data_IF_749759990383
#
_entry.id   IF_749759990383
#
_cell.length_a   1.000
_cell.length_b   1.000
_cell.length_c   1.000
_cell.angle_alpha   90.00
_cell.angle_beta   90.00
_cell.angle_gamma   90.00
#
_symmetry.space_group_name_H-M   'P 1'
#
loop_
_entity.id
_entity.type
_entity.pdbx_description
1 polymer ?
#
# COMPACT_ATOMS: atom_id res chain seq x y z
N UNK A 1 29.53 14.44 -1.04
CA UNK A 1 29.16 13.61 0.37
C UNK A 1 30.02 12.68 0.97
N UNK A 2 31.04 12.75 2.21
CA UNK A 2 31.84 11.56 2.25
C UNK A 2 31.75 11.20 3.68
N UNK A 3 30.80 10.12 3.86
CA UNK A 3 30.74 9.82 5.04
C UNK A 3 32.11 8.64 5.16
N UNK A 4 32.86 8.44 6.75
CA UNK A 4 33.90 7.76 7.24
C UNK A 4 33.57 6.41 7.79
N UNK A 5 34.27 5.24 6.92
CA UNK A 5 33.63 3.82 8.04
C UNK A 5 34.37 3.50 8.84
N UNK A 6 33.61 3.33 10.24
CA UNK A 6 33.99 2.95 11.32
C UNK A 6 34.98 1.10 11.48
N UNK A 7 35.76 1.09 12.22
CA UNK A 7 36.61 -0.39 12.03
C UNK A 7 35.84 -2.11 12.12
N UNK A 8 34.29 -1.27 12.43
CA UNK A 8 33.76 -2.73 12.07
C UNK A 8 32.72 -3.15 10.92
N UNK A 9 32.81 -2.22 9.90
CA UNK A 9 32.21 -2.67 8.43
C UNK A 9 30.69 -2.25 8.64
N UNK A 10 30.16 -2.38 9.17
CA UNK A 10 28.70 -2.08 9.69
C UNK A 10 28.09 -0.84 9.97
N UNK A 11 29.04 -0.26 10.15
CA UNK A 11 28.95 1.35 10.77
C UNK A 11 29.48 2.56 10.17
N UNK A 12 28.81 3.91 9.41
CA UNK A 12 29.59 4.67 8.81
C UNK A 12 28.48 6.14 9.51
N UNK A 13 29.48 6.86 9.96
CA UNK A 13 29.28 8.28 10.37
C UNK A 13 29.38 9.26 9.47
N UNK A 14 28.75 10.29 9.50
CA UNK A 14 27.87 11.51 8.61
C UNK A 14 29.32 12.51 8.98
N UNK A 15 29.54 13.32 7.61
CA UNK A 15 30.41 14.49 7.90
C UNK A 15 31.08 14.81 9.30
N UNK A 16 32.45 14.99 9.03
CA UNK A 16 32.32 15.29 10.84
C UNK A 16 32.28 14.85 12.05
N UNK A 17 32.16 13.78 12.06
CA UNK A 17 32.24 12.99 13.05
C UNK A 17 32.88 11.64 13.01
N UNK A 18 33.66 11.22 13.66
CA UNK A 18 34.56 9.69 14.26
C UNK A 18 33.69 9.09 15.28
N UNK A 19 34.47 7.91 14.44
CA UNK A 19 33.53 6.77 15.36
C UNK A 19 34.27 6.81 16.69
N UNK A 20 33.45 6.79 17.53
CA UNK A 20 33.47 6.21 19.27
C UNK A 20 34.66 4.80 19.05
N UNK A 21 34.79 4.66 20.62
CA UNK A 21 36.40 3.95 20.55
C UNK A 21 35.25 2.38 20.89
N UNK A 22 34.09 2.51 20.96
CA UNK A 22 33.02 1.36 20.79
C UNK A 22 32.37 0.75 19.49
N UNK A 23 33.06 1.67 18.12
CA UNK A 23 32.36 1.37 16.95
C UNK A 23 30.92 1.33 16.68
N UNK A 24 30.36 1.81 17.70
CA UNK A 24 28.47 1.78 17.70
C UNK A 24 27.90 3.34 17.76
N UNK A 25 28.96 4.22 18.34
CA UNK A 25 28.97 5.72 18.63
C UNK A 25 29.72 6.41 17.55
N UNK A 26 28.69 7.86 17.28
CA UNK A 26 29.50 8.31 16.20
C UNK A 26 29.59 9.73 17.43
N UNK A 27 30.99 9.99 17.37
CA UNK A 27 31.32 11.69 18.30
C UNK A 27 31.56 12.29 17.50
N UNK A 28 31.14 13.63 17.31
CA UNK A 28 31.34 14.63 16.92
C UNK A 28 32.01 15.24 17.62
N UNK A 29 33.16 15.76 16.91
CA UNK A 29 34.42 16.76 17.48
C UNK A 29 33.34 18.80 17.18
N UNK A 30 33.47 19.17 18.70
CA UNK A 30 31.99 20.20 18.50
C UNK A 30 30.92 19.53 18.85
N UNK A 31 30.43 19.76 20.14
CA UNK A 31 29.34 20.56 20.32
C UNK A 31 28.61 21.29 19.71
N UNK A 32 26.83 20.91 19.36
CA UNK A 32 26.16 21.97 19.02
C UNK A 32 25.35 21.08 18.35
N UNK A 33 23.85 21.04 19.39
CA UNK A 33 22.96 19.73 19.09
C UNK A 33 22.03 20.87 18.30
N UNK A 34 22.21 20.81 16.75
CA UNK A 34 20.92 20.96 15.93
C UNK A 34 20.01 20.35 15.98
N UNK A 35 18.93 20.54 16.79
CA UNK A 35 17.74 19.64 16.56
C UNK A 35 17.11 19.82 14.72
N UNK A 36 17.40 18.57 14.17
CA UNK A 36 16.36 18.11 13.19
C UNK A 36 15.16 18.90 13.33
N UNK A 37 14.66 19.82 13.58
CA UNK A 37 13.06 20.03 13.34
C UNK A 37 12.65 18.94 12.08
N UNK A 38 12.11 17.72 12.50
CA UNK A 38 11.15 17.09 11.79
C UNK A 38 9.91 17.97 11.03
N UNK A 39 10.68 17.65 9.78
CA UNK A 39 9.80 18.64 8.34
C UNK A 39 9.38 16.97 8.07
N UNK A 40 7.98 16.95 8.89
CA UNK A 40 6.63 16.38 8.29
C UNK A 40 6.35 17.29 7.66
N UNK A 41 6.27 16.76 6.17
CA UNK A 41 5.96 17.86 5.05
C UNK A 41 5.05 16.84 5.41
N UNK A 42 3.37 16.80 5.93
CA UNK A 42 2.34 16.29 5.25
C UNK A 42 1.95 16.64 3.69
N UNK A 43 2.39 15.31 2.96
CA UNK A 43 1.64 15.36 1.75
C UNK A 43 0.12 15.61 1.78
N UNK A 44 -0.20 16.38 1.19
CA UNK A 44 -1.76 16.93 0.76
C UNK A 44 -2.66 16.43 1.00
N UNK A 45 -4.06 15.93 0.97
CA UNK A 45 -5.13 14.78 0.84
C UNK A 45 -4.90 14.40 -0.63
N UNK A 46 -4.12 13.19 -0.64
CA UNK A 46 -4.55 12.38 -1.77
C UNK A 46 -5.56 12.65 -1.85
N UNK A 47 -6.41 13.45 -2.94
CA UNK A 47 -7.68 13.04 -3.82
C UNK A 47 -7.99 12.15 -3.28
N UNK A 48 -9.67 11.70 -2.05
CA UNK A 48 -10.16 10.45 -2.00
C UNK A 48 -11.04 10.21 -3.02
N UNK A 49 -10.28 9.36 -3.89
CA UNK A 49 -10.92 8.49 -5.03
C UNK A 49 -11.97 7.77 -4.13
N UNK A 50 -12.98 7.78 -4.47
CA UNK A 50 -14.47 7.41 -3.83
C UNK A 50 -13.57 5.96 -2.92
N UNK A 51 -13.53 5.35 -1.72
CA UNK A 51 -13.18 4.71 -1.05
C UNK A 51 -13.71 3.57 -1.67
N UNK A 52 -12.63 2.34 -2.18
CA UNK A 52 -12.81 1.45 -3.19
C UNK A 52 -12.57 -0.11 -2.17
N UNK A 53 -13.98 -1.00 -2.52
CA UNK A 53 -13.92 -1.94 -1.65
C UNK A 53 -13.11 -2.89 -2.30
N UNK A 54 -11.66 -3.64 -1.52
CA UNK A 54 -11.31 -4.16 -2.30
C UNK A 54 -11.98 -5.77 -2.41
N UNK A 55 -12.40 -6.45 -3.42
CA UNK A 55 -13.16 -7.47 -3.34
C UNK A 55 -12.40 -8.65 -3.35
N UNK A 56 -12.73 -10.05 -2.33
CA UNK A 56 -11.79 -11.02 -2.32
C UNK A 56 -10.43 -11.31 -2.90
N UNK A 57 -11.01 -11.26 -4.07
CA UNK A 57 -10.05 -11.60 -4.67
C UNK A 57 -8.68 -10.92 -5.69
N UNK A 58 -8.95 -9.68 -5.15
CA UNK A 58 -8.08 -8.64 -5.06
C UNK A 58 -7.62 -8.22 -6.46
N UNK A 59 -7.88 -8.62 -7.62
CA UNK A 59 -7.97 -8.01 -8.86
C UNK A 59 -9.16 -6.86 -9.05
N UNK A 60 -10.45 -7.35 -8.31
CA UNK A 60 -11.70 -6.47 -8.26
C UNK A 60 -11.86 -5.00 -6.94
N UNK A 61 -12.59 -4.23 -7.68
CA UNK A 61 -12.97 -3.45 -6.62
C UNK A 61 -13.90 -2.73 -6.69
N UNK A 62 -14.82 -2.51 -5.26
CA UNK A 62 -16.36 -2.20 -5.95
C UNK A 62 -16.45 -0.57 -4.90
N UNK A 63 -17.21 0.21 -5.24
CA UNK A 63 -17.13 1.55 -4.45
C UNK A 63 -17.52 1.57 -3.32
N UNK A 64 -17.49 1.88 -2.10
CA UNK A 64 -17.42 1.99 -0.66
C UNK A 64 -18.91 1.40 -0.39
N UNK A 65 -20.01 2.21 -1.29
CA UNK A 65 -21.60 1.85 -0.97
C UNK A 65 -22.12 0.88 -2.01
N UNK A 66 -21.16 -0.18 -2.42
CA UNK A 66 -21.31 -1.69 -2.87
C UNK A 66 -20.69 -2.89 -2.84
N UNK A 67 -21.54 -3.59 -2.91
CA UNK A 67 -21.13 -5.16 -1.81
C UNK A 67 -20.43 -5.72 -3.60
N UNK A 68 -19.46 -6.74 -3.05
CA UNK A 68 -18.89 -7.71 -3.86
C UNK A 68 -19.14 -8.64 -3.89
N UNK A 69 -19.57 -9.04 -5.41
CA UNK A 69 -20.44 -10.45 -5.79
C UNK A 69 -19.57 -11.44 -6.80
N UNK A 70 -19.74 -12.51 -6.43
CA UNK A 70 -19.15 -13.61 -7.58
C UNK A 70 -20.23 -13.80 -9.02
N UNK A 71 -19.50 -13.43 -10.29
CA UNK A 71 -20.43 -13.56 -11.25
C UNK A 71 -20.63 -15.36 -11.96
N UNK A 72 -21.62 -15.64 -12.43
CA UNK A 72 -22.03 -17.26 -12.60
C UNK A 72 -20.58 -17.79 -13.70
N UNK A 73 -19.84 -16.20 -14.13
CA UNK A 73 -18.75 -16.41 -15.37
C UNK A 73 -17.27 -16.71 -14.31
N UNK A 74 -17.22 -16.11 -13.08
CA UNK A 74 -16.76 -16.75 -11.88
C UNK A 74 -15.66 -15.21 -11.98
N UNK A 75 -16.19 -14.15 -13.04
CA UNK A 75 -15.89 -12.82 -12.72
C UNK A 75 -16.12 -11.94 -11.37
N UNK A 76 -16.34 -10.85 -11.20
CA UNK A 76 -16.55 -10.24 -9.36
C UNK A 76 -17.47 -8.79 -10.41
N UNK A 77 -18.60 -8.78 -10.31
CA UNK A 77 -19.31 -7.45 -9.84
C UNK A 77 -19.72 -7.14 -8.55
N UNK A 78 -20.18 -5.63 -8.99
CA UNK A 78 -20.96 -4.93 -7.61
C UNK A 78 -22.25 -4.99 -7.55
N UNK A 79 -22.71 -5.26 -6.52
CA UNK A 79 -23.74 -4.61 -5.81
C UNK A 79 -24.17 -3.22 -5.54
N UNK A 80 -25.14 -2.11 -6.30
CA UNK A 80 -25.15 -0.79 -6.09
C UNK A 80 -25.82 -0.68 -4.55
N UNK A 81 -25.71 -1.78 -3.70
CA UNK A 81 -26.15 -1.64 -2.39
C UNK A 81 -25.15 -1.95 -1.23
N UNK A 82 -25.26 -1.67 0.31
CA UNK A 82 -24.56 -1.95 1.29
C UNK A 82 -25.12 -3.32 1.98
N UNK A 83 -24.50 -4.20 1.64
CA UNK A 83 -24.56 -5.50 2.79
C UNK A 83 -25.63 -6.26 1.47
N UNK A 84 -25.54 -6.17 0.61
CA UNK A 84 -26.38 -6.70 -0.11
C UNK A 84 -25.79 -8.18 -0.39
N UNK A 85 -27.16 -8.95 -0.49
CA UNK A 85 -27.05 -10.76 -0.50
C UNK A 85 -26.89 -11.13 -2.04
N UNK A 86 -25.83 -11.32 -2.84
CA UNK A 86 -26.11 -11.85 -3.80
C UNK A 86 -26.86 -13.16 -4.26
N UNK A 87 -27.85 -13.23 -5.39
CA UNK A 87 -28.76 -13.74 -5.08
C UNK A 87 -27.91 -15.24 -6.32
N UNK A 88 -28.34 -16.33 -6.45
CA UNK A 88 -28.02 -17.59 -6.87
C UNK A 88 -27.46 -17.81 -8.47
N UNK A 89 -28.65 -16.47 -8.94
CA UNK A 89 -28.06 -16.15 -10.43
C UNK A 89 -26.99 -15.20 -10.94
N UNK A 90 -26.25 -14.70 -10.05
CA UNK A 90 -25.33 -14.25 -9.76
C UNK A 90 -24.77 -13.12 -10.57
N UNK A 91 -26.16 -12.55 -11.13
CA UNK A 91 -25.99 -11.10 -11.42
C UNK A 91 -27.00 -10.60 -11.56
N UNK A 92 -27.65 -10.56 -9.93
CA UNK A 92 -28.92 -9.74 -9.07
C UNK A 92 -28.48 -10.04 -7.79
N UNK A 93 -28.74 -8.96 -6.86
CA UNK A 93 -28.26 -8.84 -5.43
C UNK A 93 -29.85 -8.49 -5.19
N UNK A 94 -30.02 -8.55 -3.54
CA UNK A 94 -31.08 -8.02 -3.03
C UNK A 94 -30.32 -7.29 -1.42
N UNK A 95 -30.92 -6.54 -0.49
CA UNK A 95 -30.63 -5.97 0.06
C UNK A 95 -30.58 -6.94 1.33
N UNK A 96 -29.82 -6.58 2.72
CA UNK A 96 -30.32 -7.36 3.84
C UNK A 96 -31.21 -7.40 4.71
N UNK A 97 -31.19 -9.06 4.81
CA UNK A 97 -32.80 -9.25 5.32
C UNK A 97 -33.79 -9.85 4.55
N UNK A 98 -33.65 -9.63 2.93
CA UNK A 98 -34.47 -10.46 1.82
C UNK A 98 -34.08 -11.77 1.22
N UNK A 99 -34.92 -12.33 0.53
CA UNK A 99 -34.88 -13.64 -0.26
C UNK A 99 -34.90 -13.31 -1.31
N UNK A 100 -34.60 -13.81 -2.40
CA UNK A 100 -34.19 -13.88 -3.82
C UNK A 100 -35.34 -14.19 -4.53
N UNK A 101 -36.00 -14.33 -4.79
CA UNK A 101 -37.08 -15.06 -5.59
C UNK A 101 -36.83 -14.71 -7.42
N UNK A 102 -36.27 -15.15 -8.08
CA UNK A 102 -35.67 -15.07 -9.27
C UNK A 102 -37.08 -15.78 -10.06
N UNK A 103 -37.75 -16.43 -9.88
CA UNK A 103 -38.95 -16.47 -10.57
C UNK A 103 -39.70 -15.28 -10.66
N UNK A 104 -39.77 -14.59 -9.84
CA UNK A 104 -40.82 -12.94 -9.79
C UNK A 104 -40.14 -11.99 -10.05
N UNK A 105 -38.85 -12.04 -10.16
CA UNK A 105 -37.82 -11.32 -10.27
C UNK A 105 -37.69 -10.04 -9.36
N UNK A 106 -37.71 -10.52 -7.93
CA UNK A 106 -38.03 -9.59 -6.67
C UNK A 106 -37.71 -10.06 -5.90
N UNK A 107 -36.70 -8.98 -4.89
CA UNK A 107 -36.41 -9.59 -3.32
C UNK A 107 -37.64 -9.63 -2.29
N UNK A 108 -38.15 -10.39 -2.05
CA UNK A 108 -38.99 -10.46 -0.94
C UNK A 108 -38.62 -10.31 0.43
N UNK A 109 -39.08 -9.74 1.15
CA UNK A 109 -39.00 -9.69 2.89
C UNK A 109 -39.50 -10.86 3.42
N UNK A 110 -39.02 -11.39 3.89
CA UNK A 110 -39.91 -11.92 4.96
C UNK A 110 -41.09 -11.96 5.97
N UNK A 111 -40.88 -10.52 6.06
CA UNK A 111 -42.00 -10.26 6.93
C UNK A 111 -42.96 -9.68 5.83
N UNK A 112 -42.99 -9.47 4.69
CA UNK A 112 -44.30 -9.74 3.44
C UNK A 112 -44.32 -7.81 3.15
N UNK A 113 -43.59 -6.79 3.80
CA UNK A 113 -44.54 -5.56 3.88
C UNK A 113 -43.38 -4.55 2.87
N UNK A 114 -42.01 -5.19 2.35
CA UNK A 114 -41.03 -4.88 1.29
C UNK A 114 -41.11 -5.66 -0.16
N UNK A 115 -41.54 -5.85 -1.19
CA UNK A 115 -40.79 -6.68 -1.60
C UNK A 115 -40.33 -5.26 -3.04
N UNK A 116 -39.04 -5.71 -3.38
CA UNK A 116 -38.08 -4.97 -3.78
C UNK A 116 -38.23 -5.59 -5.04
N UNK A 117 -38.08 -4.90 -6.45
CA UNK A 117 -37.10 -5.28 -7.37
C UNK A 117 -35.64 -5.72 -7.46
N UNK A 118 -35.33 -7.12 -7.85
CA UNK A 118 -33.81 -7.35 -7.80
C UNK A 118 -32.63 -6.04 -8.50
N UNK A 119 -31.83 -5.76 -7.70
CA UNK A 119 -31.47 -4.68 -8.34
C UNK A 119 -30.24 -5.71 -9.60
N UNK A 120 -29.43 -5.22 -10.39
CA UNK A 120 -28.84 -5.83 -11.23
C UNK A 120 -27.38 -5.53 -10.77
N UNK A 121 -26.32 -6.74 -10.60
CA UNK A 121 -24.92 -6.32 -10.45
C UNK A 121 -24.15 -5.39 -11.26
N UNK A 122 -23.42 -4.56 -11.36
CA UNK A 122 -22.64 -4.29 -12.38
C UNK A 122 -21.20 -4.88 -12.22
N UNK A 123 -20.19 -5.04 -13.17
CA UNK A 123 -19.07 -5.33 -13.57
C UNK A 123 -18.32 -4.56 -12.24
N UNK A 124 -17.50 -5.32 -11.54
CA UNK A 124 -16.69 -5.02 -10.82
C UNK A 124 -15.29 -3.96 -11.48
N UNK A 125 -14.88 -2.81 -10.88
CA UNK A 125 -13.49 -2.15 -11.52
C UNK A 125 -12.46 -3.14 -11.13
N UNK A 126 -11.64 -2.87 -12.49
CA UNK A 126 -10.06 -3.45 -12.47
C UNK A 126 -9.79 -2.86 -11.44
N UNK A 127 -9.08 -3.29 -10.46
CA UNK A 127 -7.79 -3.16 -9.69
C UNK A 127 -6.84 -2.65 -10.43
N UNK A 128 -6.41 -1.74 -10.96
CA UNK A 128 -5.10 -1.01 -11.19
C UNK A 128 -3.65 -1.79 -10.21
N UNK A 129 -3.51 -2.80 -10.95
CA UNK A 129 -2.27 -3.11 -10.00
C UNK A 129 -1.54 -2.14 -9.25
N UNK A 130 -0.98 -1.47 -8.38
CA UNK A 130 -0.08 -0.98 -7.62
C UNK A 130 0.91 -1.00 -8.96
N UNK A 131 1.33 -0.09 -8.90
CA UNK A 131 2.57 0.63 -10.29
C UNK A 131 4.05 0.25 -9.96
N UNK A 132 4.37 -1.00 -10.62
CA UNK A 132 5.89 -1.40 -9.63
C UNK A 132 6.23 -0.30 -9.42
N UNK A 133 6.75 -0.69 -7.98
CA UNK A 133 7.74 0.17 -7.27
C UNK A 133 8.57 0.25 -7.43
N UNK A 134 9.15 1.07 -8.72
CA UNK A 134 10.50 1.45 -9.41
C UNK A 134 11.27 2.02 -7.75
N UNK A 135 11.35 1.40 -7.19
CA UNK A 135 13.01 1.29 -6.20
C UNK A 135 13.67 2.32 -6.66
N UNK A 136 13.62 3.59 -6.53
CA UNK A 136 14.30 4.60 -6.94
C UNK A 136 16.13 4.45 -6.41
N UNK A 137 16.61 3.87 -6.91
CA UNK A 137 17.97 3.40 -6.83
C UNK A 137 19.11 4.29 -6.59
N UNK A 138 19.67 4.54 -5.68
CA UNK A 138 20.78 6.02 -5.71
C UNK A 138 21.77 4.83 -6.15
N UNK A 139 22.89 4.98 -7.26
CA UNK A 139 23.84 5.04 -8.08
C UNK A 139 24.76 5.26 -7.44
N UNK A 140 25.75 4.35 -7.01
CA UNK A 140 27.21 4.61 -6.04
C UNK A 140 28.14 5.60 -6.76
N UNK A 141 29.17 5.88 -6.42
CA UNK A 141 29.90 6.87 -6.87
C UNK A 141 31.25 5.70 -8.30
N UNK A 142 31.17 4.28 -8.17
CA UNK A 142 31.62 3.59 -8.63
C UNK A 142 30.76 3.10 -9.83
N UNK A 143 29.78 3.80 -9.90
CA UNK A 143 28.90 3.38 -11.06
C UNK A 143 28.39 2.35 -10.84
N UNK A 144 28.46 0.94 -10.14
CA UNK A 144 28.21 -0.48 -10.44
C UNK A 144 27.54 -1.20 -9.34
N UNK A 145 26.86 -0.16 -7.99
CA UNK A 145 26.41 -0.51 -6.91
C UNK A 145 25.20 0.21 -6.89
N UNK A 146 24.36 -0.03 -6.64
CA UNK A 146 23.13 0.62 -6.44
C UNK A 146 22.20 0.59 -5.38
N UNK A 147 21.63 1.71 -4.51
CA UNK A 147 21.34 1.00 -3.13
C UNK A 147 19.84 1.72 -3.18
N UNK A 148 18.57 0.94 -2.78
CA UNK A 148 17.57 1.42 -2.49
C UNK A 148 17.26 2.56 -1.95
N UNK A 149 16.31 3.11 -2.12
CA UNK A 149 15.87 4.53 -1.30
C UNK A 149 16.02 4.34 0.06
N UNK A 150 16.58 5.26 0.80
CA UNK A 150 16.77 5.34 2.33
C UNK A 150 18.03 4.51 2.27
N UNK A 151 18.66 3.90 1.74
CA UNK A 151 20.28 3.42 1.99
C UNK A 151 21.04 3.81 0.94
N UNK A 152 22.41 4.03 2.22
CA UNK A 152 23.43 4.97 1.59
C UNK A 152 24.73 4.36 0.72
N UNK A 153 25.32 4.75 -0.10
CA UNK A 153 26.52 3.92 -0.16
C UNK A 153 27.62 4.03 0.53
N UNK A 154 28.32 3.00 0.78
CA UNK A 154 28.93 2.84 1.70
C UNK A 154 30.15 2.48 1.49
N UNK A 155 31.58 2.87 1.42
CA UNK A 155 32.62 2.33 0.96
C UNK A 155 33.39 1.66 1.43
N UNK A 156 33.15 0.00 1.42
CA UNK A 156 33.36 -1.56 2.24
C UNK A 156 35.32 -1.73 1.62
N UNK A 157 36.03 -1.38 0.72
CA UNK A 157 36.91 -1.67 0.40
C UNK A 157 37.69 -0.87 -0.46
N UNK A 158 38.62 -0.40 -0.75
CA UNK A 158 39.35 0.80 -2.29
C UNK A 158 38.45 0.27 -3.55
N UNK A 159 37.80 1.07 -4.03
CA UNK A 159 36.60 0.69 -5.01
C UNK A 159 35.31 -0.28 -5.21
N UNK A 160 35.07 -0.80 -3.55
CA UNK A 160 33.71 -1.71 -3.21
C UNK A 160 32.68 -0.89 -2.74
N UNK A 161 31.72 -0.38 -3.40
CA UNK A 161 31.06 0.12 -2.58
C UNK A 161 29.62 -1.16 -2.28
N UNK A 162 28.55 -0.99 -1.13
CA UNK A 162 27.79 -1.53 -0.62
C UNK A 162 26.90 -0.71 -0.12
N UNK A 163 25.24 -1.08 0.16
CA UNK A 163 24.10 -0.46 0.72
C UNK A 163 24.47 -0.58 1.98
N UNK A 164 24.46 0.04 2.92
CA UNK A 164 24.05 -0.18 4.82
C UNK A 164 22.47 0.81 5.07
N UNK A 165 21.54 -0.34 5.37
CA UNK A 165 20.39 0.42 6.08
C UNK A 165 20.60 0.88 6.96
N UNK A 166 20.47 2.13 7.10
CA UNK A 166 20.26 3.25 8.41
C UNK A 166 19.25 2.40 8.73
N UNK A 167 19.00 1.50 9.76
CA UNK A 167 17.82 1.40 10.98
C UNK A 167 17.76 2.49 11.60
N UNK A 168 16.45 3.30 11.62
CA UNK A 168 16.16 4.32 12.29
C UNK A 168 16.28 3.85 14.09
#
# INVERSE_FOLDING_TARGET
PQSVPCAGGHRCCPRGSRCGADGESCVTDLGTGTRGTDGHGDPLPVSAAPRAVPCPDGQSECPDDATCCVTSSGAWGCCPMPQASCCADKVHCCPHATVCDLTRGRCVSPSGDADVPLSAAFPAWKRRPPAPVALRQVLCPDGRSACPDGATCCQLAPAQYGCCPLQN
#
